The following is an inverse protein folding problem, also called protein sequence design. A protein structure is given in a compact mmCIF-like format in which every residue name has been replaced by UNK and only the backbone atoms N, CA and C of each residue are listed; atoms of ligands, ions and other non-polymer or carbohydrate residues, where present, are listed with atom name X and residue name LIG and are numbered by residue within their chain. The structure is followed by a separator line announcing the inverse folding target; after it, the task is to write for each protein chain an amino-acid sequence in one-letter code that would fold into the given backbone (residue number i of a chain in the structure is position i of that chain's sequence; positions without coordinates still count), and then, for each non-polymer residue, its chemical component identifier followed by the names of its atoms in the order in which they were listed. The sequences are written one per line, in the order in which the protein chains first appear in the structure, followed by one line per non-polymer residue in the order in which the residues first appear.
data_IF_934818459763
#
_entry.id   IF_934818459763
#
_cell.length_a   1.000
_cell.length_b   1.000
_cell.length_c   1.000
_cell.angle_alpha   90.00
_cell.angle_beta   90.00
_cell.angle_gamma   90.00
#
_symmetry.space_group_name_H-M   'P 1'
#
loop_
_entity.id
_entity.type
_entity.pdbx_description
1 polymer ?
#
# COMPACT_ATOMS: atom_id res chain seq x y z
N UNK A 1 -27.87 -5.60 -5.17
CA UNK A 1 -27.19 -5.72 -4.47
C UNK A 1 -25.56 -6.11 -4.57
N UNK A 2 -24.89 -5.61 -3.48
CA UNK A 2 -23.38 -6.10 -3.56
C UNK A 2 -22.94 -7.41 -3.01
N UNK A 3 -22.94 -8.17 -3.02
CA UNK A 3 -22.34 -9.05 -2.21
C UNK A 3 -20.93 -9.46 -2.05
N UNK A 4 -20.10 -9.74 -1.09
CA UNK A 4 -18.90 -9.93 -0.69
C UNK A 4 -18.93 -11.44 -0.17
N UNK A 5 -17.43 -11.75 -0.39
CA UNK A 5 -16.70 -12.83 0.39
C UNK A 5 -15.33 -12.78 0.54
N UNK A 6 -14.93 -13.38 1.48
CA UNK A 6 -13.76 -13.59 1.71
C UNK A 6 -12.74 -14.32 0.99
N UNK A 7 -11.67 -13.41 0.47
CA UNK A 7 -10.53 -14.06 -1.07
C UNK A 7 -9.34 -14.96 0.02
N UNK A 8 -8.43 -15.01 -1.16
CA UNK A 8 -7.23 -15.49 0.30
C UNK A 8 -6.83 -14.70 0.89
N UNK A 9 -6.63 -15.61 1.90
CA UNK A 9 -5.88 -14.77 3.52
C UNK A 9 -6.69 -13.73 4.02
N UNK A 10 -8.05 -13.50 3.44
CA UNK A 10 -8.89 -12.64 4.02
C UNK A 10 -9.66 -11.33 3.56
N UNK A 11 -9.00 -11.16 2.46
CA UNK A 11 -9.04 -10.23 1.52
C UNK A 11 -10.38 -10.13 0.65
N UNK A 12 -11.13 -8.84 0.84
CA UNK A 12 -12.70 -9.01 0.51
C UNK A 12 -12.48 -9.00 -1.12
N UNK A 13 -13.49 -9.97 -1.65
CA UNK A 13 -13.85 -9.82 -2.78
C UNK A 13 -15.62 -9.42 -3.23
N UNK A 14 -15.50 -9.29 -4.40
CA UNK A 14 -16.94 -9.16 -5.12
C UNK A 14 -17.65 -11.04 -5.52
N UNK A 15 -18.72 -11.40 -4.65
CA UNK A 15 -18.89 -12.50 -5.26
C UNK A 15 -20.24 -12.55 -6.02
N UNK A 16 -20.92 -13.63 -6.44
CA UNK A 16 -22.10 -13.70 -6.87
C UNK A 16 -22.03 -13.27 -8.40
N UNK A 17 -23.01 -12.59 -8.74
CA UNK A 17 -23.03 -11.84 -10.47
C UNK A 17 -21.81 -10.84 -10.73
N UNK A 18 -21.14 -10.47 -9.75
CA UNK A 18 -20.03 -9.56 -9.82
C UNK A 18 -18.72 -9.91 -9.61
N UNK A 19 -18.67 -11.46 -9.44
CA UNK A 19 -17.47 -12.42 -8.63
C UNK A 19 -16.37 -11.99 -9.63
N UNK A 20 -14.87 -11.60 -9.72
CA UNK A 20 -13.87 -11.14 -10.77
C UNK A 20 -14.32 -10.05 -11.58
N UNK A 21 -15.40 -9.18 -11.60
CA UNK A 21 -15.40 -8.04 -12.40
C UNK A 21 -14.51 -6.41 -11.74
N UNK A 22 -14.45 -6.46 -10.48
CA UNK A 22 -13.67 -5.74 -9.97
C UNK A 22 -12.57 -6.10 -8.89
N UNK A 23 -11.32 -5.62 -9.03
CA UNK A 23 -10.11 -5.75 -8.07
C UNK A 23 -10.89 -4.67 -7.07
N UNK A 24 -10.17 -4.61 -6.04
CA UNK A 24 -10.77 -3.77 -4.61
C UNK A 24 -9.68 -3.78 -3.18
N UNK A 25 -9.44 -2.65 -3.00
CA UNK A 25 -8.65 -2.86 -1.53
C UNK A 25 -9.00 -1.90 -0.85
N UNK A 26 -9.00 -1.53 0.44
CA UNK A 26 -9.11 -0.43 1.33
C UNK A 26 -7.55 -0.93 2.43
N UNK A 27 -7.84 1.06 2.87
CA UNK A 27 -6.37 1.14 3.91
C UNK A 27 -7.22 2.25 4.62
N UNK A 28 -6.84 2.15 6.05
CA UNK A 28 -7.50 3.58 6.82
C UNK A 28 -6.21 3.05 7.83
N UNK A 29 -5.72 4.58 8.47
CA UNK A 29 -4.85 5.06 9.35
C UNK A 29 -5.82 6.63 10.05
N UNK A 30 -5.57 6.70 11.12
CA UNK A 30 -6.28 7.78 11.94
C UNK A 30 -7.91 7.59 11.57
N UNK A 31 -7.89 8.90 10.89
CA UNK A 31 -9.20 9.74 10.12
C UNK A 31 -9.15 10.00 8.60
N UNK A 32 -8.08 9.00 7.90
CA UNK A 32 -8.15 8.75 6.34
C UNK A 32 -8.21 7.40 6.27
N UNK A 33 -8.75 7.42 5.10
CA UNK A 33 -9.38 5.75 4.22
C UNK A 33 -8.78 6.02 2.65
N UNK A 34 -8.77 5.02 2.35
CA UNK A 34 -8.08 4.52 1.10
C UNK A 34 -9.07 3.57 0.68
N UNK A 35 -9.80 3.95 -0.96
CA UNK A 35 -10.21 2.77 -1.47
C UNK A 35 -9.61 2.66 -2.77
N UNK A 36 -9.00 1.64 -3.60
CA UNK A 36 -8.51 1.01 -4.54
C UNK A 36 -9.33 0.30 -5.07
N UNK A 37 -9.76 0.91 -6.35
CA UNK A 37 -10.67 -0.08 -7.38
C UNK A 37 -9.61 -0.09 -8.77
N UNK A 38 -9.62 -1.14 -9.49
CA UNK A 38 -9.47 -1.28 -10.67
C UNK A 38 -10.32 -2.98 -11.42
N UNK A 39 -10.46 -2.56 -12.81
CA UNK A 39 -11.34 -2.91 -13.70
C UNK A 39 -11.03 -3.96 -13.79
N UNK A 40 -8.84 -4.35 -14.03
CA UNK A 40 -8.42 -5.41 -15.10
C UNK A 40 -6.91 -5.95 -14.11
N UNK A 41 -6.94 -5.33 -12.98
CA UNK A 41 -5.53 -6.02 -12.62
C UNK A 41 -5.39 -5.62 -10.76
N UNK A 42 -4.96 -6.74 -10.49
CA UNK A 42 -5.07 -6.76 -8.90
C UNK A 42 -4.69 -5.12 -8.05
N UNK A 43 -4.82 -4.55 -7.35
CA UNK A 43 -4.37 -3.59 -6.66
C UNK A 43 -4.66 -3.70 -4.90
N UNK A 44 -3.39 -3.30 -4.48
CA UNK A 44 -3.51 -3.08 -2.79
C UNK A 44 -3.27 -1.44 -2.60
N UNK A 45 -3.68 -1.13 -1.84
CA UNK A 45 -3.48 0.58 -1.56
C UNK A 45 -3.41 0.53 0.04
N UNK A 46 -2.01 1.35 0.55
CA UNK A 46 -2.00 1.77 2.13
C UNK A 46 -1.95 2.72 2.24
N UNK A 47 -2.46 3.08 3.77
CA UNK A 47 -1.82 4.98 3.89
C UNK A 47 -1.70 4.66 5.45
N UNK A 48 -0.96 5.23 6.00
CA UNK A 48 0.03 5.49 7.45
C UNK A 48 -0.36 6.88 7.39
N UNK A 49 -0.51 7.64 8.94
CA UNK A 49 -0.13 9.08 9.90
C UNK A 49 1.46 8.83 10.24
N UNK A 50 1.87 10.21 9.37
CA UNK A 50 3.53 10.43 9.54
C UNK A 50 3.58 10.46 11.01
N UNK A 51 4.17 10.16 11.91
CA UNK A 51 4.07 10.16 13.59
C UNK A 51 5.56 9.26 13.72
N UNK A 52 6.11 10.00 14.85
CA UNK A 52 8.03 9.10 15.23
C UNK A 52 7.45 7.59 15.51
N UNK A 53 8.24 7.10 15.32
CA UNK A 53 8.47 5.24 14.77
C UNK A 53 9.33 4.82 15.98
N UNK A 54 8.98 4.15 17.39
CA UNK A 54 9.64 3.90 18.08
C UNK A 54 10.61 2.28 17.40
N UNK A 55 11.52 2.27 17.26
CA UNK A 55 12.67 1.24 16.69
C UNK A 55 12.04 1.16 14.95
N UNK A 56 11.88 1.89 14.59
CA UNK A 56 11.78 2.13 13.10
C UNK A 56 12.90 1.18 12.69
N UNK A 57 14.38 1.52 12.65
CA UNK A 57 15.46 0.71 12.43
C UNK A 57 15.59 -0.46 12.81
N UNK A 58 15.25 -0.96 13.55
CA UNK A 58 15.02 -2.76 14.63
C UNK A 58 14.06 -3.24 13.52
N UNK A 59 12.58 -2.54 13.39
CA UNK A 59 11.48 -3.22 12.40
C UNK A 59 12.37 -3.53 11.30
N UNK A 60 12.88 -2.38 10.93
CA UNK A 60 13.45 -2.37 9.48
C UNK A 60 14.76 -3.61 9.14
N UNK A 61 15.76 -3.93 9.92
CA UNK A 61 16.19 -4.56 9.94
C UNK A 61 16.01 -5.62 10.01
N UNK A 62 14.72 -6.68 11.03
CA UNK A 62 14.33 -7.50 11.20
C UNK A 62 13.23 -8.36 9.78
N UNK A 63 12.75 -7.29 8.94
CA UNK A 63 11.69 -7.13 8.10
C UNK A 63 12.06 -7.03 6.68
N UNK A 64 12.71 -5.82 6.44
CA UNK A 64 12.91 -5.37 5.43
C UNK A 64 14.61 -5.66 4.35
N UNK A 65 13.99 -5.80 3.08
CA UNK A 65 15.24 -6.35 2.70
C UNK A 65 16.23 -5.44 3.11
N UNK A 66 18.02 -5.94 3.25
CA UNK A 66 19.17 -5.44 4.01
C UNK A 66 19.39 -4.35 3.30
N UNK A 67 19.91 -4.40 2.13
CA UNK A 67 19.73 -2.96 1.26
C UNK A 67 18.91 -1.83 2.04
N UNK A 68 17.79 -2.16 1.79
CA UNK A 68 16.44 -0.65 2.55
C UNK A 68 17.15 -0.40 3.58
N UNK A 69 16.66 -1.47 4.60
CA UNK A 69 17.34 -1.23 6.36
C UNK A 69 18.55 -0.67 6.36
N UNK A 70 19.99 -0.81 5.54
CA UNK A 70 20.98 -0.16 5.35
C UNK A 70 21.03 1.61 4.73
N UNK A 71 19.88 1.55 4.12
CA UNK A 71 20.21 2.86 3.63
C UNK A 71 18.98 3.85 4.72
N UNK A 72 18.11 3.42 5.07
CA UNK A 72 17.53 3.95 6.71
C UNK A 72 18.18 4.33 7.25
N UNK A 73 19.32 2.95 7.46
CA UNK A 73 20.18 3.37 8.60
C UNK A 73 21.04 4.24 8.41
N UNK A 74 21.61 5.15 7.27
CA UNK A 74 22.22 6.20 6.52
C UNK A 74 21.49 7.33 6.31
N UNK A 75 20.44 7.58 6.77
CA UNK A 75 19.44 8.85 7.09
C UNK A 75 19.79 9.58 8.10
N UNK A 76 19.66 11.09 7.79
CA UNK A 76 19.63 11.55 9.65
C UNK A 76 18.49 11.26 10.51
N UNK A 77 18.92 11.39 11.50
CA UNK A 77 17.92 11.00 12.39
C UNK A 77 16.03 11.73 12.52
N UNK A 78 15.85 12.96 12.05
CA UNK A 78 14.83 13.45 11.63
C UNK A 78 14.28 12.90 10.69
N UNK A 79 14.99 12.42 9.53
CA UNK A 79 14.32 11.76 7.73
C UNK A 79 13.71 10.05 8.84
N UNK A 80 14.50 9.49 9.55
CA UNK A 80 13.93 7.82 9.22
C UNK A 80 12.75 7.39 9.58
N UNK A 81 11.99 8.35 10.53
CA UNK A 81 10.55 7.80 10.63
C UNK A 81 9.24 7.95 9.52
N UNK A 82 10.24 9.52 8.69
CA UNK A 82 8.89 9.58 7.60
C UNK A 82 9.44 8.59 6.36
N UNK A 83 10.71 8.40 6.10
CA UNK A 83 11.50 7.40 5.31
C UNK A 83 10.33 5.72 5.33
N UNK A 84 10.96 5.50 6.69
CA UNK A 84 10.23 4.31 7.15
C UNK A 84 8.80 3.95 6.50
N UNK A 85 7.52 5.27 6.99
CA UNK A 85 6.38 5.20 7.06
C UNK A 85 6.38 4.89 5.66
N UNK A 86 7.03 5.64 4.22
CA UNK A 86 6.65 5.34 3.58
C UNK A 86 7.04 4.76 2.74
N UNK A 87 8.16 3.76 3.26
CA UNK A 87 8.31 2.40 2.83
C UNK A 87 7.42 1.37 3.24
N UNK A 88 6.81 1.62 4.32
CA UNK A 88 6.32 0.56 4.68
C UNK A 88 4.75 0.58 4.01
N UNK A 89 4.51 1.77 3.82
CA UNK A 89 2.99 1.94 2.92
C UNK A 89 3.46 0.98 1.06
N UNK A 90 4.72 1.19 0.81
CA UNK A 90 5.03 0.86 -0.18
C UNK A 90 4.93 -1.09 0.06
N UNK A 91 5.23 -1.12 0.33
CA UNK A 91 5.56 -3.12 0.91
C UNK A 91 4.16 -3.41 1.48
N UNK A 92 3.37 -2.55 2.23
CA UNK A 92 2.05 -3.33 2.54
C UNK A 92 0.93 -2.88 1.44
N UNK A 93 1.07 -1.87 0.61
CA UNK A 93 0.49 -1.88 -0.85
C UNK A 93 0.28 -3.19 -1.85
N UNK A 94 1.86 -3.37 -1.88
CA UNK A 94 2.31 -4.79 -3.02
C UNK A 94 1.72 -5.96 -2.15
N UNK A 95 1.71 -6.24 -0.66
CA UNK A 95 1.14 -7.49 -0.12
C UNK A 95 -0.16 -7.48 -0.24
N UNK A 96 -0.77 -6.08 -0.27
CA UNK A 96 -2.24 -6.17 -0.14
C UNK A 96 -2.75 -6.31 -2.03
N UNK A 97 -2.06 -5.85 -2.91
CA UNK A 97 -2.63 -6.46 -3.98
C UNK A 97 -2.44 -8.27 -4.00
N UNK A 98 -0.93 -8.07 -3.87
CA UNK A 98 -0.86 -9.39 -3.97
C UNK A 98 -2.07 -10.64 -3.06
N UNK A 99 -2.94 -10.06 -1.92
CA UNK A 99 -3.56 -10.82 -1.74
C UNK A 99 -2.99 -12.20 -0.42
N UNK A 100 -1.73 -12.07 -0.27
CA UNK A 100 -0.90 -12.93 0.22
C UNK A 100 -1.37 -12.87 1.94
N UNK A 101 -1.64 -11.59 2.25
CA UNK A 101 -1.71 -11.08 3.80
C UNK A 101 -0.56 -10.98 4.74
N UNK A 102 -0.47 -11.24 5.86
CA UNK A 102 0.75 -10.90 6.70
C UNK A 102 1.63 -11.90 6.29
N UNK A 103 1.48 -13.06 5.59
CA UNK A 103 2.39 -14.07 5.49
C UNK A 103 3.40 -14.07 4.25
N UNK A 104 3.38 -12.60 3.73
CA UNK A 104 4.51 -12.67 2.48
C UNK A 104 5.41 -11.76 3.52
N UNK A 105 6.84 -12.44 3.55
CA UNK A 105 7.77 -11.65 4.28
C UNK A 105 8.42 -10.19 3.49
N UNK A 106 8.56 -9.19 4.58
CA UNK A 106 8.64 -7.97 4.05
C UNK A 106 9.79 -7.82 2.89
N UNK A 107 11.35 -9.05 3.72
CA UNK A 107 12.12 -8.94 3.04
C UNK A 107 12.49 -9.63 1.53
N UNK A 108 11.68 -10.50 1.17
CA UNK A 108 10.72 -10.74 -0.39
C UNK A 108 10.57 -9.80 -1.46
N UNK A 109 10.47 -8.78 -0.97
CA UNK A 109 10.28 -7.67 -1.89
C UNK A 109 11.26 -6.27 -1.61
N UNK A 110 11.71 -5.88 -2.45
CA UNK A 110 12.75 -4.91 -2.26
C UNK A 110 12.25 -3.48 -3.31
N UNK A 111 12.09 -2.13 -2.57
CA UNK A 111 11.62 -1.43 -2.94
C UNK A 111 12.21 0.18 -3.06
N UNK A 112 12.19 1.15 -3.96
CA UNK A 112 13.18 2.20 -3.55
C UNK A 112 12.58 3.00 -2.42
N UNK A 113 13.02 3.53 -1.23
CA UNK A 113 13.34 4.49 -0.27
C UNK A 113 13.05 6.08 -0.87
N UNK A 114 11.81 6.25 0.26
CA UNK A 114 11.36 7.94 -0.48
C UNK A 114 12.81 8.71 0.10
N UNK A 115 13.26 9.82 -0.57
CA UNK A 115 11.97 10.81 -1.32
C UNK A 115 11.89 9.61 -2.92
N UNK A 116 12.87 8.91 -2.99
CA UNK A 116 13.06 8.29 -4.48
C UNK A 116 11.45 8.24 -4.39
N UNK A 117 10.87 7.78 -6.15
CA UNK A 117 9.78 7.94 -6.69
C UNK A 117 9.47 6.23 -6.00
N UNK A 118 8.21 5.76 -6.11
CA UNK A 118 8.00 4.65 -5.44
C UNK A 118 8.23 3.67 -6.44
N UNK A 119 9.11 2.12 -6.88
CA UNK A 119 9.24 1.36 -7.43
C UNK A 119 9.63 -0.03 -7.06
N UNK A 120 9.22 -0.92 -7.61
CA UNK A 120 9.25 -2.36 -7.11
C UNK A 120 10.42 -2.53 -7.39
N UNK A 121 11.86 -3.19 -7.20
CA UNK A 121 13.35 -3.11 -7.35
C UNK A 121 13.02 -4.96 -7.51
N UNK A 122 12.99 -5.95 -6.83
CA UNK A 122 12.59 -7.11 -6.78
C UNK A 122 11.58 -7.79 -5.90
N UNK A 123 11.58 -8.83 -6.47
CA UNK A 123 10.17 -9.86 -6.08
C UNK A 123 10.42 -11.30 -5.69
N UNK A 124 10.06 -11.23 -5.26
CA UNK A 124 10.67 -13.29 -5.30
C UNK A 124 9.30 -13.98 -5.82
N UNK A 125 9.47 -14.93 -6.54
CA UNK A 125 8.18 -15.53 -7.97
C UNK A 125 7.09 -14.50 -8.65
N UNK A 126 8.04 -13.33 -8.65
CA UNK A 126 7.11 -12.62 -9.49
C UNK A 126 7.89 -11.40 -10.76
N UNK A 127 7.84 -10.65 -11.10
CA UNK A 127 8.61 -9.96 -12.40
C UNK A 127 8.25 -8.30 -11.86
N UNK A 128 9.28 -7.81 -11.39
CA UNK A 128 9.34 -6.31 -10.74
C UNK A 128 8.57 -5.69 -11.90
N UNK A 129 9.08 -5.37 -13.14
CA UNK A 129 8.42 -4.63 -14.08
C UNK A 129 7.39 -4.48 -14.33
N UNK A 130 6.51 -5.85 -14.15
CA UNK A 130 4.80 -6.17 -14.12
C UNK A 130 4.13 -5.07 -13.42
N UNK A 131 4.94 -4.15 -12.53
CA UNK A 131 4.38 -3.70 -11.53
C UNK A 131 4.52 -2.30 -11.46
N UNK A 132 3.27 -1.39 -11.12
CA UNK A 132 3.14 0.68 -10.83
C UNK A 132 2.99 0.41 -9.88
N UNK A 133 3.69 1.42 -9.08
CA UNK A 133 3.84 2.21 -7.41
C UNK A 133 3.18 3.21 -7.82
N UNK A 134 2.64 4.16 -7.32
CA UNK A 134 1.68 5.37 -6.87
C UNK A 134 1.65 5.82 -5.50
N UNK A 135 2.85 7.17 -5.71
CA UNK A 135 2.68 7.83 -3.89
C UNK A 135 1.37 8.58 -3.98
N UNK A 136 0.90 8.04 -2.94
CA UNK A 136 -0.07 9.20 -2.66
C UNK A 136 -0.36 10.26 -1.17
N UNK A 137 -0.65 11.24 -1.27
CA UNK A 137 -0.50 12.39 -0.45
C UNK A 137 -2.45 12.32 -0.08
N UNK A 138 -3.20 11.79 0.90
CA UNK A 138 -4.32 11.58 1.08
C UNK A 138 -4.48 12.44 1.85
N UNK A 139 -3.90 13.57 2.69
CA UNK A 139 -4.10 14.73 3.32
C UNK A 139 -3.34 15.23 4.09
N UNK A 140 -2.90 16.12 5.05
CA UNK A 140 -2.12 16.87 5.94
C UNK A 140 -1.49 15.25 6.70
N UNK A 141 -0.32 15.01 6.99
CA UNK A 141 -0.21 14.46 8.02
C UNK A 141 -0.21 12.84 7.55
N UNK A 142 -0.60 12.37 6.16
CA UNK A 142 -0.51 10.67 5.96
C UNK A 142 0.35 10.79 4.45
N UNK A 143 1.11 9.59 4.51
CA UNK A 143 1.26 8.99 3.33
C UNK A 143 0.31 7.83 2.89
N UNK A 144 0.69 7.80 1.90
CA UNK A 144 -0.08 6.75 1.11
C UNK A 144 0.85 6.21 0.33
N UNK A 145 0.83 4.44 -0.38
CA UNK A 145 0.75 4.30 -1.83
C UNK A 145 -0.05 3.08 -2.26
N UNK A 146 -0.55 3.08 -3.57
CA UNK A 146 -0.76 2.33 -4.01
C UNK A 146 0.05 2.04 -5.44
N UNK A 147 -0.30 -0.01 -5.06
CA UNK A 147 0.23 -0.76 -6.04
C UNK A 147 -0.29 -1.71 -7.02
N UNK A 148 -0.29 -1.58 -8.31
CA UNK A 148 -0.81 -2.31 -9.55
C UNK A 148 -0.01 -3.34 -10.00
N UNK A 149 -0.65 -4.44 -10.35
CA UNK A 149 0.41 -5.79 -11.22
C UNK A 149 -0.09 -5.52 -12.24
N UNK A 150 -0.13 -4.62 -12.63
CA UNK A 150 0.60 -3.84 -14.70
C UNK A 150 1.09 -2.76 -14.84
N UNK A 151 2.17 -3.32 -15.95
CA UNK A 151 2.89 -2.37 -16.12
C UNK A 151 2.33 -1.13 -16.68
N UNK A 152 3.04 0.19 -16.54
CA UNK A 152 2.24 1.99 -16.77
C UNK A 152 0.94 1.94 -16.21
N UNK A 153 0.61 1.08 -15.27
CA UNK A 153 -0.72 1.53 -15.35
C UNK A 153 -0.62 3.14 -14.59
N UNK A 154 -1.83 3.62 -14.73
CA UNK A 154 -1.57 5.04 -13.83
C UNK A 154 -2.98 4.91 -12.91
N UNK A 155 -3.01 5.94 -12.21
CA UNK A 155 -4.22 6.04 -11.37
C UNK A 155 -5.42 7.47 -11.40
N UNK A 156 -6.69 7.64 -11.22
CA UNK A 156 -7.09 8.79 -11.61
C UNK A 156 -7.24 8.57 -9.46
N UNK A 157 -7.35 9.96 -9.08
CA UNK A 157 -7.49 10.08 -7.54
C UNK A 157 -8.87 10.83 -7.44
N UNK A 158 -9.42 10.39 -6.30
CA UNK A 158 -10.89 11.57 -6.10
C UNK A 158 -10.87 11.10 -4.49
N UNK A 159 -11.39 12.35 -4.04
CA UNK A 159 -11.45 12.63 -2.80
C UNK A 159 -13.07 12.62 -2.47
N UNK A 160 -13.63 11.78 -1.51
CA UNK A 160 -14.77 12.18 -0.68
C UNK A 160 -14.94 13.72 -0.25
N UNK A 161 -15.86 14.60 -0.55
CA UNK A 161 -16.39 15.61 0.37
C UNK A 161 -16.31 15.17 1.80
N UNK A 162 -15.91 16.76 2.19
CA UNK A 162 -15.25 16.38 4.20
C UNK A 162 -17.06 15.86 4.76
N UNK A 163 -18.35 16.58 4.20
CA UNK A 163 -19.37 16.08 4.51
C UNK A 163 -20.42 14.84 4.11
N UNK A 164 -19.50 14.01 3.45
CA UNK A 164 -20.13 12.85 2.52
C UNK A 164 -21.12 11.94 3.58
N UNK A 165 -20.68 11.63 4.67
CA UNK A 165 -20.95 10.86 5.50
C UNK A 165 -22.04 11.47 6.09
N UNK A 166 -22.54 13.09 6.28
CA UNK A 166 -23.44 13.90 6.59
C UNK A 166 -24.54 14.11 5.57
N UNK A 167 -24.32 13.70 4.18
CA UNK A 167 -24.99 13.77 3.05
C UNK A 167 -25.41 12.02 2.93
N UNK A 168 -25.31 10.84 3.69
CA UNK A 168 -25.36 9.78 3.24
C UNK A 168 -25.73 8.95 4.26
N UNK A 169 -26.58 9.79 5.40
CA UNK A 169 -26.42 8.74 6.82
C UNK A 169 -27.12 7.10 6.96
N UNK A 170 -26.72 6.65 7.30
CA UNK A 170 -26.57 5.10 7.24
C UNK A 170 -28.68 4.68 7.51
#
# INVERSE_FOLDING_TARGET
ALAFAPGPAGKPELAGAQAGALHFNLSHSGTRALVGVSPKAAIGVDVEALRPVPDALRIARAHFARAEAEALAALRPEEVDAAFTGLWTRKEAVVKALGAGLSLPLDHLALTLPPAPPRLVAIVGDDPEAWSLHHLEPGPGTVGTAAIRAAGATIARCALPEDWLDRHPR
#
